data_IF_952761426865
#
_entry.id   IF_952761426865
#
_cell.length_a   1.000
_cell.length_b   1.000
_cell.length_c   1.000
_cell.angle_alpha   90.00
_cell.angle_beta   90.00
_cell.angle_gamma   90.00
#
_symmetry.space_group_name_H-M   'P 1'
#
loop_
_entity.id
_entity.type
_entity.pdbx_description
1 polymer ?
#
# COMPACT_ATOMS: atom_id res chain seq x y z
N UNK A 1 21.28 21.73 11.10
CA UNK A 1 22.78 21.35 11.56
C UNK A 1 22.36 20.44 12.30
N UNK A 2 22.80 19.26 11.16
CA UNK A 2 22.76 18.04 12.74
C UNK A 2 24.16 18.63 13.77
N UNK A 3 23.81 17.90 15.06
CA UNK A 3 24.66 17.88 15.98
C UNK A 3 25.65 17.14 15.63
N UNK A 4 27.01 17.63 15.93
CA UNK A 4 27.94 16.72 16.10
C UNK A 4 27.95 15.50 17.42
N UNK A 5 27.89 13.88 16.42
CA UNK A 5 27.23 12.91 17.36
C UNK A 5 25.86 12.67 17.14
N UNK A 6 25.27 13.08 16.14
CA UNK A 6 23.79 12.34 16.11
C UNK A 6 24.13 11.45 14.62
N UNK A 7 24.21 9.73 14.76
CA UNK A 7 23.95 9.10 13.34
C UNK A 7 22.99 9.45 12.55
N UNK A 8 23.81 9.56 11.74
CA UNK A 8 22.37 9.68 9.88
C UNK A 8 22.25 7.95 9.98
N UNK A 9 20.46 8.39 10.12
CA UNK A 9 19.90 7.12 10.06
C UNK A 9 19.97 5.76 8.59
N UNK A 10 20.78 4.60 9.14
CA UNK A 10 20.87 3.89 7.94
C UNK A 10 20.07 3.20 7.01
N UNK A 11 19.13 3.58 7.48
CA UNK A 11 17.76 3.16 6.56
C UNK A 11 16.50 3.83 6.12
N UNK A 12 16.00 4.19 4.74
CA UNK A 12 15.50 5.32 4.72
C UNK A 12 13.97 5.41 5.27
N UNK A 13 13.46 4.72 5.79
CA UNK A 13 12.39 4.82 6.54
C UNK A 13 12.73 5.42 7.74
N UNK A 14 14.09 5.14 8.69
CA UNK A 14 13.99 5.88 10.23
C UNK A 14 14.34 7.47 9.77
N UNK A 15 14.77 7.60 8.45
CA UNK A 15 15.13 9.22 8.28
C UNK A 15 13.58 10.03 8.07
N UNK A 16 12.69 9.19 7.42
CA UNK A 16 11.55 10.12 7.25
C UNK A 16 10.29 10.04 8.45
N UNK A 17 10.72 9.00 9.55
CA UNK A 17 9.88 8.68 10.53
C UNK A 17 10.75 10.13 11.71
N UNK A 18 12.01 10.22 11.55
CA UNK A 18 12.88 10.95 12.32
C UNK A 18 12.49 12.61 12.25
N UNK A 19 12.11 12.58 10.76
CA UNK A 19 11.53 13.98 10.18
C UNK A 19 10.11 14.54 10.31
N UNK A 20 9.44 13.59 10.44
CA UNK A 20 7.40 13.40 10.48
C UNK A 20 7.60 13.74 12.21
N UNK A 21 8.56 12.71 13.21
CA UNK A 21 8.69 13.37 14.64
C UNK A 21 8.82 14.76 14.63
N UNK A 22 9.90 15.23 13.88
CA UNK A 22 10.23 16.55 14.20
C UNK A 22 9.35 18.13 13.58
N UNK A 23 8.64 17.39 12.92
CA UNK A 23 7.50 18.07 11.94
C UNK A 23 6.17 18.02 13.27
N UNK A 24 5.82 17.13 14.02
CA UNK A 24 4.90 16.99 14.75
C UNK A 24 5.14 17.41 15.85
N UNK A 25 6.52 16.89 16.47
CA UNK A 25 6.83 17.62 17.79
C UNK A 25 6.86 19.28 17.90
N UNK A 26 7.35 19.83 16.58
CA UNK A 26 8.42 20.80 16.35
C UNK A 26 9.49 21.57 17.50
N UNK A 27 10.02 20.16 17.83
CA UNK A 27 11.33 20.56 18.75
C UNK A 27 12.41 21.48 18.56
N UNK A 28 11.99 22.01 17.21
CA UNK A 28 12.91 23.08 16.79
C UNK A 28 11.94 24.32 15.89
N UNK A 29 11.69 25.10 17.41
CA UNK A 29 11.70 26.99 16.79
C UNK A 29 12.79 27.48 16.71
N UNK A 30 13.25 28.11 15.04
CA UNK A 30 14.07 29.39 14.91
C UNK A 30 13.58 29.87 15.85
N UNK A 31 14.87 30.38 16.52
CA UNK A 31 15.28 31.73 17.17
C UNK A 31 13.79 32.96 17.83
N UNK A 32 13.47 33.08 16.45
CA UNK A 32 13.00 34.44 15.82
C UNK A 32 11.36 34.34 15.07
N UNK A 33 10.58 32.62 15.31
CA UNK A 33 10.00 32.65 15.10
C UNK A 33 9.09 32.31 16.35
N UNK A 34 7.65 33.06 16.61
CA UNK A 34 6.62 32.81 17.26
C UNK A 34 6.53 31.44 17.61
N UNK A 35 6.09 30.70 18.57
CA UNK A 35 6.14 28.99 19.00
C UNK A 35 4.90 28.85 18.68
N UNK A 36 4.85 27.86 17.17
CA UNK A 36 3.77 26.94 17.00
C UNK A 36 3.21 25.89 17.80
N UNK A 37 1.96 26.00 18.58
CA UNK A 37 1.79 24.60 19.58
C UNK A 37 2.00 23.14 18.43
N UNK A 38 2.59 22.22 19.57
CA UNK A 38 2.98 21.12 19.25
C UNK A 38 0.73 20.40 18.31
N UNK A 39 1.59 19.19 17.80
CA UNK A 39 0.03 18.54 17.38
C UNK A 39 -0.57 18.05 18.12
N UNK A 40 -1.85 18.54 18.70
CA UNK A 40 -2.75 17.95 20.10
C UNK A 40 -2.30 16.55 20.18
N UNK A 41 -2.42 15.74 18.84
CA UNK A 41 -2.71 14.32 18.49
C UNK A 41 -1.63 13.34 17.71
N UNK A 42 0.00 13.64 17.69
CA UNK A 42 0.77 13.43 16.78
C UNK A 42 0.43 12.12 16.48
N UNK A 43 -0.04 10.99 17.49
CA UNK A 43 -0.23 9.78 16.79
C UNK A 43 -1.30 9.15 16.19
N UNK A 44 -2.38 10.16 16.03
CA UNK A 44 -3.32 9.82 15.61
C UNK A 44 -3.44 10.27 14.56
N UNK A 45 -2.64 11.48 14.42
CA UNK A 45 -2.72 12.31 13.35
C UNK A 45 -1.89 11.96 12.37
N UNK A 46 -0.14 10.52 12.82
CA UNK A 46 0.26 10.21 11.38
C UNK A 46 -0.81 9.02 10.51
N UNK A 47 -1.25 8.33 12.07
CA UNK A 47 -2.15 7.14 11.51
C UNK A 47 -3.25 7.43 10.73
N UNK A 48 -4.13 8.81 10.68
CA UNK A 48 -5.43 9.58 9.97
C UNK A 48 -4.39 9.71 8.64
N UNK A 49 -3.32 10.78 8.94
CA UNK A 49 -2.28 10.91 7.16
C UNK A 49 -1.54 9.85 6.45
N UNK A 50 -1.60 8.90 6.97
CA UNK A 50 -0.99 7.44 6.67
C UNK A 50 -2.36 6.82 5.95
N UNK A 51 -3.26 6.84 5.99
CA UNK A 51 -4.74 6.05 5.59
C UNK A 51 -5.36 7.43 4.26
N UNK A 52 -4.66 8.61 4.57
CA UNK A 52 -5.65 9.43 3.39
C UNK A 52 -4.47 9.90 2.40
N UNK A 53 -3.31 9.40 2.68
CA UNK A 53 -2.35 9.26 1.63
C UNK A 53 -2.56 7.79 1.08
N UNK A 54 -2.66 7.01 1.58
CA UNK A 54 -2.59 5.40 0.94
C UNK A 54 -3.69 5.31 -0.27
N UNK A 55 -4.87 5.98 0.08
CA UNK A 55 -6.10 6.10 -0.47
C UNK A 55 -5.83 6.64 -1.88
N UNK A 56 -5.61 8.54 -1.51
CA UNK A 56 -5.20 9.38 -2.54
C UNK A 56 -3.71 8.94 -3.45
N UNK A 57 -3.14 8.02 -3.24
CA UNK A 57 -1.98 7.71 -3.99
C UNK A 57 -1.99 7.10 -4.98
N UNK A 58 -3.24 6.59 -5.06
CA UNK A 58 -3.97 5.77 -6.34
C UNK A 58 -4.59 7.13 -7.29
N UNK A 59 -4.96 8.14 -6.27
CA UNK A 59 -5.32 9.06 -8.11
C UNK A 59 -4.55 10.15 -8.69
N UNK A 60 -3.93 10.36 -9.68
CA UNK A 60 -3.07 10.74 -10.83
C UNK A 60 -2.77 12.49 -10.21
N UNK A 61 -3.31 12.66 -9.00
CA UNK A 61 -2.98 14.35 -8.55
C UNK A 61 -1.86 14.40 -7.69
N UNK A 62 -1.10 15.37 -7.52
CA UNK A 62 -0.02 16.38 -6.76
C UNK A 62 -0.66 16.98 -5.63
N UNK A 63 -1.94 17.47 -5.89
CA UNK A 63 -2.51 18.31 -5.31
C UNK A 63 -4.19 17.43 -5.23
N UNK A 64 -4.92 17.42 -4.04
CA UNK A 64 -6.27 16.78 -3.66
C UNK A 64 -7.02 18.03 -3.21
N UNK A 65 -8.30 18.08 -4.02
CA UNK A 65 -9.27 18.71 -3.55
C UNK A 65 -9.35 18.89 -1.79
N UNK A 66 -10.17 19.82 -0.77
CA UNK A 66 -9.98 19.62 0.18
C UNK A 66 -11.32 18.28 0.68
N UNK A 67 -12.27 18.12 -0.19
CA UNK A 67 -13.06 17.23 -0.42
C UNK A 67 -12.95 15.50 -0.53
N UNK A 68 -11.37 15.23 -1.06
CA UNK A 68 -11.44 14.02 -1.70
C UNK A 68 -10.28 13.68 -0.19
N UNK A 69 -9.67 14.69 0.49
CA UNK A 69 -8.76 14.48 1.62
C UNK A 69 -10.34 14.24 2.93
N UNK A 70 -11.19 15.13 2.81
CA UNK A 70 -11.76 14.69 3.71
C UNK A 70 -12.80 13.22 3.36
N UNK A 71 -12.93 13.19 2.21
CA UNK A 71 -13.68 11.51 1.94
C UNK A 71 -12.80 10.51 2.26
N UNK A 72 -11.21 10.63 2.22
CA UNK A 72 -10.33 9.91 2.24
C UNK A 72 -9.79 9.63 3.58
N UNK A 73 -10.40 10.55 4.42
CA UNK A 73 -10.14 10.42 6.19
C UNK A 73 -11.24 9.71 7.11
N UNK A 74 -12.73 9.97 5.85
CA UNK A 74 -13.87 9.42 6.37
C UNK A 74 -13.88 7.92 6.13
N UNK A 75 -13.53 7.27 4.72
CA UNK A 75 -13.69 6.31 4.45
C UNK A 75 -13.58 5.32 4.86
N UNK A 76 -12.80 5.33 6.24
CA UNK A 76 -13.17 4.04 7.50
C UNK A 76 -14.08 4.78 8.58
N UNK A 77 -14.90 4.14 8.88
CA UNK A 77 -16.19 4.36 9.97
C UNK A 77 -14.94 4.95 11.46
N UNK A 78 -14.24 4.42 11.41
CA UNK A 78 -13.19 4.23 12.72
C UNK A 78 -12.66 5.17 12.73
N UNK A 79 -11.77 5.76 11.71
CA UNK A 79 -11.44 7.01 11.42
C UNK A 79 -11.88 8.19 11.82
N UNK A 80 -13.09 8.45 11.18
CA UNK A 80 -14.36 8.86 11.09
C UNK A 80 -14.35 9.20 12.37
N UNK A 81 -15.10 8.32 13.44
CA UNK A 81 -15.42 8.44 15.00
C UNK A 81 -14.38 8.91 15.60
N UNK A 82 -12.88 8.29 15.31
CA UNK A 82 -11.94 8.90 15.94
C UNK A 82 -11.07 10.24 15.91
N UNK A 83 -11.71 10.80 14.65
CA UNK A 83 -11.64 11.76 13.80
C UNK A 83 -12.42 12.81 14.79
N UNK A 84 -13.65 12.81 14.94
CA UNK A 84 -14.78 13.14 15.67
C UNK A 84 -14.79 13.37 16.75
N UNK A 85 -14.09 12.78 17.97
CA UNK A 85 -13.29 12.48 19.05
C UNK A 85 -12.72 14.13 19.37
N UNK A 86 -11.50 13.90 18.57
CA UNK A 86 -10.75 15.14 18.81
C UNK A 86 -10.93 16.41 17.87
N UNK A 87 -11.47 16.50 16.71
CA UNK A 87 -11.36 17.43 16.09
C UNK A 87 -13.37 17.80 15.72
N UNK A 88 -13.22 19.14 15.71
CA UNK A 88 -14.96 19.27 15.28
C UNK A 88 -14.97 18.91 14.03
N UNK A 89 -14.83 18.52 12.97
CA UNK A 89 -14.55 18.35 11.60
C UNK A 89 -13.14 17.55 11.50
N UNK A 90 -13.60 17.23 9.72
CA UNK A 90 -12.55 17.09 9.22
C UNK A 90 -11.43 17.82 8.57
N UNK A 91 -12.19 18.98 7.79
CA UNK A 91 -11.58 20.01 7.36
C UNK A 91 -11.20 21.32 8.44
N UNK A 92 -11.53 20.80 9.70
CA UNK A 92 -10.61 21.41 10.75
C UNK A 92 -9.06 20.73 11.26
N UNK A 93 -9.21 19.27 11.20
CA UNK A 93 -8.15 18.53 11.42
C UNK A 93 -7.03 18.89 9.88
N UNK A 94 -7.21 18.81 8.99
CA UNK A 94 -6.86 19.29 7.93
C UNK A 94 -5.84 20.56 7.94
N UNK A 95 -6.46 21.74 8.49
CA UNK A 95 -6.43 22.45 8.64
C UNK A 95 -5.28 22.76 9.53
N UNK A 96 -5.20 22.45 10.67
CA UNK A 96 -4.84 21.73 12.25
C UNK A 96 -3.02 21.59 11.45
N UNK A 97 -2.90 20.73 10.74
CA UNK A 97 -1.74 20.07 10.09
C UNK A 97 -1.53 20.76 8.82
N UNK A 98 -2.21 21.59 8.43
CA UNK A 98 -1.91 22.89 7.65
C UNK A 98 -0.83 23.58 8.41
N UNK A 99 -1.62 24.26 9.01
CA UNK A 99 -0.80 25.19 9.72
C UNK A 99 0.17 24.72 10.76
N UNK A 100 0.15 23.68 11.28
CA UNK A 100 0.91 23.18 12.48
C UNK A 100 1.96 22.71 12.08
N UNK A 101 2.45 21.74 10.95
CA UNK A 101 3.42 21.00 10.44
C UNK A 101 4.00 21.22 9.57
N UNK A 102 3.42 21.69 8.09
CA UNK A 102 3.78 21.84 7.25
C UNK A 102 3.73 20.71 6.49
N UNK A 103 2.71 19.30 6.59
CA UNK A 103 2.92 18.24 6.26
C UNK A 103 1.57 17.96 5.15
N UNK A 104 0.69 19.14 5.17
CA UNK A 104 -0.13 19.58 4.15
C UNK A 104 -0.09 21.06 3.84
N UNK A 105 0.30 21.17 2.74
CA UNK A 105 0.32 22.60 1.68
C UNK A 105 -0.47 23.17 0.98
N UNK A 106 -1.50 23.88 1.49
CA UNK A 106 -2.53 24.57 0.97
C UNK A 106 -1.99 25.37 -0.31
N UNK A 107 -2.98 24.98 -1.54
CA UNK A 107 -3.02 25.09 -2.87
C UNK A 107 -2.62 26.74 -2.95
N UNK A 108 -3.27 27.73 -2.29
CA UNK A 108 -3.11 29.52 -2.07
C UNK A 108 -2.12 29.75 -1.35
N UNK A 109 -0.96 29.07 -0.14
CA UNK A 109 -0.12 29.16 0.87
C UNK A 109 -0.68 29.97 1.96
N UNK A 110 -2.18 29.69 2.00
CA UNK A 110 -2.98 30.22 3.15
C UNK A 110 -4.08 28.96 3.09
N UNK A 111 -4.12 28.82 4.53
CA UNK A 111 -5.26 27.87 5.05
C UNK A 111 -6.63 28.46 5.10
N UNK A 112 -6.69 29.37 5.34
CA UNK A 112 -8.40 29.49 5.30
C UNK A 112 -8.80 30.04 3.73
N UNK A 113 -8.12 29.90 2.55
CA UNK A 113 -8.33 30.28 1.28
C UNK A 113 -8.19 29.06 0.24
N UNK A 114 -7.98 27.70 1.11
CA UNK A 114 -7.14 26.59 0.38
C UNK A 114 -8.37 26.12 0.02
N UNK A 115 -8.48 25.24 -1.20
CA UNK A 115 -9.33 24.57 -1.95
C UNK A 115 -9.20 23.12 -2.35
N UNK A 116 -6.86 23.41 -2.71
CA UNK A 116 -6.25 21.83 -2.44
C UNK A 116 -5.54 22.30 -1.68
N UNK A 117 -4.89 20.82 -0.99
CA UNK A 117 -3.87 20.60 -0.27
C UNK A 117 -2.78 19.88 -1.15
N UNK A 118 -1.43 19.49 -0.99
CA UNK A 118 -0.48 18.49 -1.43
C UNK A 118 0.43 18.31 -0.58
N UNK A 119 0.65 17.24 -0.44
CA UNK A 119 1.74 16.58 0.67
C UNK A 119 3.25 17.32 -0.32
N UNK A 120 4.06 17.81 1.07
CA UNK A 120 5.61 18.58 0.60
C UNK A 120 6.18 18.16 -0.68
N UNK A 121 5.92 16.50 -0.35
CA UNK A 121 6.68 15.77 -1.57
C UNK A 121 6.60 14.19 -1.60
N UNK A 122 6.43 14.12 -3.01
CA UNK A 122 5.61 12.60 -3.40
C UNK A 122 6.18 11.58 -2.03
N UNK A 123 7.55 11.67 -1.57
CA UNK A 123 8.29 10.55 -0.78
C UNK A 123 7.36 10.55 0.74
N UNK A 124 6.91 11.89 1.12
CA UNK A 124 6.34 11.71 2.24
C UNK A 124 5.44 11.15 2.31
N UNK A 125 4.08 11.42 1.26
CA UNK A 125 3.31 10.62 0.94
C UNK A 125 3.68 8.92 0.70
N UNK A 126 4.48 9.01 -0.38
CA UNK A 126 4.93 7.24 -0.18
C UNK A 126 5.25 6.74 1.16
N UNK A 127 5.69 7.03 2.23
CA UNK A 127 5.79 7.02 3.30
C UNK A 127 4.87 6.59 4.30
N UNK A 128 4.09 7.71 4.51
CA UNK A 128 2.55 7.76 5.19
C UNK A 128 1.44 6.56 4.53
N UNK A 129 1.82 6.96 3.19
CA UNK A 129 1.02 5.20 2.51
C UNK A 129 1.70 3.72 3.20
N UNK A 130 3.08 3.84 2.79
CA UNK A 130 3.72 2.64 3.68
C UNK A 130 3.26 2.20 4.77
N UNK A 131 3.55 3.52 5.71
CA UNK A 131 3.32 3.14 6.73
C UNK A 131 1.72 2.94 7.12
N UNK A 132 0.69 2.98 7.02
CA UNK A 132 -0.89 2.76 7.02
C UNK A 132 -1.38 1.27 6.36
N UNK A 133 -0.21 0.82 5.06
CA UNK A 133 -0.13 -0.50 4.41
C UNK A 133 0.51 -1.61 5.94
N UNK A 134 1.23 -1.37 6.07
CA UNK A 134 2.11 -2.44 7.33
C UNK A 134 1.02 -1.96 8.55
N UNK A 135 0.43 -1.19 9.03
CA UNK A 135 -0.59 -1.40 10.19
C UNK A 135 -1.57 -2.48 9.31
N UNK A 136 -2.81 -2.26 8.30
CA UNK A 136 -3.09 -2.85 7.49
C UNK A 136 -3.13 -4.49 7.70
N UNK A 137 -1.77 -4.69 7.57
CA UNK A 137 -1.24 -5.94 7.33
C UNK A 137 -1.37 -6.44 8.55
N UNK A 138 -0.43 -5.68 9.84
CA UNK A 138 -0.01 -6.00 11.22
C UNK A 138 -2.10 -6.53 11.51
N UNK A 139 -2.64 -6.16 11.51
CA UNK A 139 -4.20 -6.26 11.78
C UNK A 139 -4.75 -7.88 11.00
N UNK A 140 -4.78 -7.94 9.99
CA UNK A 140 -4.88 -8.77 9.29
C UNK A 140 -4.18 -10.21 9.47
N UNK A 141 -2.94 -9.89 10.03
CA UNK A 141 -2.13 -11.15 10.75
C UNK A 141 -2.23 -11.50 12.11
N UNK A 142 -3.38 -10.13 12.74
CA UNK A 142 -3.68 -10.39 14.47
C UNK A 142 -5.16 -11.06 13.93
N UNK A 143 -5.63 -10.95 13.31
CA UNK A 143 -7.08 -11.72 12.81
C UNK A 143 -8.19 -10.25 13.70
N UNK A 144 -8.04 -9.11 13.61
CA UNK A 144 -8.06 -7.84 13.65
C UNK A 144 -9.29 -7.53 12.73
N UNK A 145 -8.46 -7.71 11.45
CA UNK A 145 -9.61 -7.03 10.58
C UNK A 145 -9.64 -8.23 9.53
N UNK A 146 -10.66 -8.10 9.30
CA UNK A 146 -11.72 -9.29 8.21
C UNK A 146 -11.29 -8.90 7.02
N UNK A 147 -10.25 -7.80 6.89
CA UNK A 147 -10.47 -7.73 5.15
C UNK A 147 -9.03 -7.32 4.46
N UNK A 148 -8.29 -7.96 3.78
CA UNK A 148 -7.32 -7.78 3.59
C UNK A 148 -7.28 -6.43 2.19
N UNK A 149 -8.59 -5.47 2.08
CA UNK A 149 -9.05 -4.68 1.23
C UNK A 149 -8.02 -3.67 0.45
N UNK A 150 -7.25 -3.00 1.89
CA UNK A 150 -6.33 -2.17 1.07
C UNK A 150 -5.38 -2.73 0.48
N UNK A 151 -4.79 -3.63 0.63
CA UNK A 151 -3.78 -4.40 0.67
C UNK A 151 -3.96 -5.17 -1.31
N UNK A 152 -5.05 -5.96 -1.40
CA UNK A 152 -5.52 -6.63 -2.90
C UNK A 152 -5.75 -4.76 -3.70
N UNK A 153 -6.88 -4.17 -3.34
CA UNK A 153 -6.62 -2.92 -3.95
C UNK A 153 -5.12 -2.26 -4.51
N UNK A 154 -4.30 -2.13 -3.67
CA UNK A 154 -2.69 -1.45 -3.78
C UNK A 154 -2.26 -2.63 -4.78
N UNK A 155 -2.42 -3.80 -5.27
CA UNK A 155 -1.86 -5.28 -5.63
C UNK A 155 -2.54 -4.94 -7.04
N UNK A 156 -3.79 -4.64 -6.69
CA UNK A 156 -4.40 -4.52 -8.56
C UNK A 156 -4.12 -3.53 -9.23
N UNK A 157 -4.00 -2.27 -8.50
CA UNK A 157 -3.58 -0.98 -8.61
C UNK A 157 -1.83 -0.80 -8.65
N UNK A 158 -1.31 -1.53 -8.22
CA UNK A 158 0.37 -1.82 -8.76
C UNK A 158 0.56 -2.77 -10.21
N UNK A 159 -0.11 -3.72 -10.50
CA UNK A 159 -0.31 -4.11 -11.52
C UNK A 159 -0.58 -3.22 -12.54
N UNK A 160 -1.58 -2.61 -12.51
CA UNK A 160 -1.89 -1.43 -13.44
C UNK A 160 -0.89 -0.40 -13.67
N UNK A 161 -0.02 0.04 -12.26
CA UNK A 161 0.47 0.78 -12.23
C UNK A 161 2.02 1.13 -11.56
N UNK A 162 2.97 0.18 -12.18
CA UNK A 162 3.79 -0.97 -11.06
C UNK A 162 4.99 0.26 -10.71
N UNK A 163 5.22 1.22 -11.67
CA UNK A 163 5.87 2.81 -10.93
C UNK A 163 5.44 3.72 -10.01
N UNK A 164 4.41 3.38 -9.68
CA UNK A 164 3.33 4.04 -8.72
C UNK A 164 3.82 3.57 -7.46
N UNK A 165 3.45 2.03 -7.34
CA UNK A 165 3.34 1.44 -5.74
C UNK A 165 4.30 0.88 -5.61
N UNK A 166 5.28 0.87 -6.65
CA UNK A 166 6.92 0.01 -6.01
C UNK A 166 7.58 0.53 -4.58
N UNK A 167 7.61 1.80 -4.50
CA UNK A 167 7.84 2.90 -3.50
C UNK A 167 7.36 2.36 -2.44
N UNK A 168 5.46 2.97 -2.49
CA UNK A 168 4.98 2.20 -1.22
C UNK A 168 5.00 1.23 -0.76
N UNK A 169 5.43 -0.24 -1.43
CA UNK A 169 5.66 -1.67 -1.09
C UNK A 169 7.08 -1.72 -0.39
N UNK A 170 8.09 -0.87 -1.59
CA UNK A 170 9.29 -1.07 -0.90
C UNK A 170 9.65 -0.44 0.48
N UNK A 171 8.74 0.42 0.73
CA UNK A 171 8.95 1.31 1.94
C UNK A 171 8.37 0.27 3.08
N UNK A 172 7.07 -0.33 2.29
CA UNK A 172 6.40 -1.08 3.55
C UNK A 172 7.78 -2.66 3.87
N UNK A 173 8.41 -3.05 3.25
CA UNK A 173 8.96 -4.04 3.21
C UNK A 173 10.27 -3.40 4.40
N UNK A 174 10.77 -2.71 4.27
CA UNK A 174 11.65 -2.15 5.33
C UNK A 174 11.21 -2.24 6.97
N UNK A 175 9.91 -1.35 6.87
CA UNK A 175 8.70 -1.58 8.20
C UNK A 175 8.52 -2.82 8.60
N UNK A 176 8.19 -3.83 7.94
CA UNK A 176 7.86 -5.27 8.28
C UNK A 176 8.71 -6.07 8.95
N UNK A 177 10.41 -5.40 8.68
CA UNK A 177 11.66 -6.11 9.18
C UNK A 177 11.47 -7.58 8.44
N UNK A 178 12.62 -8.55 9.06
CA UNK A 178 12.39 -9.66 8.29
C UNK A 178 12.03 -10.40 8.47
N UNK A 179 11.12 -11.86 7.64
CA UNK A 179 10.42 -12.47 7.42
C UNK A 179 8.95 -11.63 6.79
N UNK A 180 8.84 -10.56 7.33
CA UNK A 180 7.35 -9.42 7.05
C UNK A 180 7.53 -9.11 5.47
N UNK A 181 9.03 -8.88 5.13
CA UNK A 181 9.62 -8.20 4.00
C UNK A 181 9.53 -9.88 2.43
N UNK A 182 10.06 -10.29 3.46
CA UNK A 182 9.54 -11.44 2.37
C UNK A 182 8.12 -11.87 1.97
N UNK A 183 7.60 -12.13 3.24
CA UNK A 183 6.02 -12.44 3.23
C UNK A 183 5.50 -11.16 1.89
N UNK A 184 5.44 -10.06 1.86
CA UNK A 184 4.71 -9.20 1.26
C UNK A 184 5.32 -9.25 -0.20
N UNK A 185 7.16 -9.61 -0.18
CA UNK A 185 7.64 -10.16 -1.70
C UNK A 185 6.96 -11.61 -2.34
N UNK A 186 6.84 -12.42 -1.43
CA UNK A 186 5.79 -13.92 -2.09
C UNK A 186 4.49 -13.65 -2.29
N UNK A 187 3.55 -12.83 -1.45
CA UNK A 187 2.37 -12.44 -2.30
C UNK A 187 2.47 -11.46 -3.29
N UNK A 188 3.22 -10.64 -3.63
CA UNK A 188 3.39 -10.15 -4.93
C UNK A 188 3.89 -10.81 -6.00
N UNK A 189 4.59 -12.10 -5.84
CA UNK A 189 5.03 -12.95 -6.65
C UNK A 189 4.00 -14.16 -7.29
N UNK A 190 2.96 -14.44 -6.25
CA UNK A 190 1.61 -15.02 -6.68
C UNK A 190 0.39 -14.12 -7.35
N UNK A 191 0.50 -12.68 -7.02
CA UNK A 191 -0.42 -12.19 -8.03
C UNK A 191 0.12 -11.78 -9.61
N UNK A 192 1.18 -12.70 -10.14
CA UNK A 192 1.78 -13.12 -11.11
C UNK A 192 2.51 -11.43 -12.08
N UNK A 193 2.79 -10.46 -10.73
CA UNK A 193 3.49 -9.29 -11.50
C UNK A 193 4.76 -9.18 -11.77
N UNK A 194 5.31 -9.18 -12.49
CA UNK A 194 6.89 -9.67 -12.21
C UNK A 194 7.55 -7.94 -12.24
N UNK A 195 6.64 -7.22 -13.21
CA UNK A 195 7.06 -5.72 -13.50
C UNK A 195 7.27 -5.13 -11.91
N UNK A 196 6.17 -5.11 -11.52
CA UNK A 196 6.11 -4.59 -9.57
C UNK A 196 7.07 -5.34 -8.85
N UNK A 197 6.97 -6.86 -8.80
CA UNK A 197 8.20 -7.48 -8.12
C UNK A 197 9.61 -7.16 -8.29
N UNK A 198 10.05 -6.76 -9.02
CA UNK A 198 11.47 -6.31 -10.27
C UNK A 198 11.83 -5.04 -8.83
N UNK A 199 10.65 -3.96 -9.63
CA UNK A 199 10.93 -2.73 -8.66
C UNK A 199 11.06 -2.87 -7.32
N UNK A 200 9.97 -3.23 -6.41
CA UNK A 200 9.87 -3.85 -5.07
C UNK A 200 11.42 -3.95 -4.47
N UNK A 201 11.49 -5.43 -5.29
CA UNK A 201 12.97 -5.76 -4.69
C UNK A 201 14.31 -5.36 -4.94
N UNK A 202 14.65 -4.22 -6.17
CA UNK A 202 15.38 -3.44 -6.10
C UNK A 202 15.69 -2.10 -4.77
N UNK A 203 14.38 -1.34 -4.48
CA UNK A 203 14.49 -0.62 -3.50
C UNK A 203 14.01 -1.79 -1.92
N UNK A 204 13.44 -2.36 -2.02
CA UNK A 204 12.56 -3.19 -0.18
C UNK A 204 14.22 -3.28 0.17
N UNK A 205 13.88 -2.82 1.52
CA UNK A 205 14.87 -2.57 2.45
C UNK A 205 14.48 -3.91 3.42
N UNK A 206 15.11 -5.02 4.21
CA UNK A 206 14.69 -6.16 5.07
C UNK A 206 14.56 -7.39 4.13
N UNK A 207 14.58 -8.00 3.47
CA UNK A 207 14.23 -8.53 2.18
C UNK A 207 15.47 -9.88 2.69
N UNK A 208 15.24 -11.01 2.79
CA UNK A 208 16.53 -11.61 2.96
C UNK A 208 17.06 -12.54 1.45
N UNK A 209 18.17 -12.53 1.37
CA UNK A 209 18.93 -12.77 0.25
C UNK A 209 18.03 -14.24 -0.40
N UNK A 210 17.82 -15.02 -0.15
CA UNK A 210 17.23 -15.93 -0.45
C UNK A 210 15.85 -15.82 -1.35
N UNK A 211 15.41 -14.79 -0.51
CA UNK A 211 14.01 -14.27 -1.52
C UNK A 211 14.65 -13.20 -2.79
N UNK A 212 15.47 -12.64 -2.92
CA UNK A 212 16.22 -12.45 -3.95
C UNK A 212 16.09 -12.97 -4.70
N UNK A 213 17.62 -14.15 -4.26
CA UNK A 213 17.83 -15.23 -5.47
C UNK A 213 16.56 -15.90 -5.98
N UNK A 214 15.29 -15.66 -4.72
CA UNK A 214 14.44 -16.84 -6.08
C UNK A 214 13.58 -16.18 -7.08
N UNK A 215 13.39 -14.73 -6.51
CA UNK A 215 12.76 -13.60 -7.60
C UNK A 215 14.03 -13.51 -8.78
N UNK A 216 15.17 -13.33 -8.43
CA UNK A 216 15.61 -13.35 -9.80
C UNK A 216 15.92 -14.53 -11.00
N UNK A 217 15.76 -15.65 -10.28
CA UNK A 217 15.81 -17.01 -10.61
C UNK A 217 14.29 -16.90 -11.84
N UNK A 218 13.00 -16.31 -10.98
CA UNK A 218 12.31 -15.93 -12.52
C UNK A 218 12.31 -15.71 -13.00
N UNK A 219 13.09 -14.27 -12.99
CA UNK A 219 13.14 -13.87 -14.42
C UNK A 219 13.96 -13.95 -15.41
N UNK A 220 15.20 -14.94 -14.97
CA UNK A 220 16.21 -15.68 -16.12
C UNK A 220 15.25 -16.69 -16.46
N UNK A 221 14.12 -17.45 -16.16
CA UNK A 221 13.45 -18.03 -16.18
C UNK A 221 13.98 -19.94 -15.97
N UNK A 222 15.14 -19.51 -15.29
CA UNK A 222 15.50 -20.61 -14.90
C UNK A 222 15.03 -21.84 -13.67
N UNK A 223 13.70 -21.54 -13.80
CA UNK A 223 12.54 -22.11 -12.41
C UNK A 223 12.03 -23.12 -13.00
N UNK A 224 11.70 -23.15 -14.74
CA UNK A 224 10.84 -23.49 -15.02
C UNK A 224 11.16 -25.03 -15.58
N UNK A 225 12.09 -25.59 -15.56
CA UNK A 225 12.33 -27.44 -15.89
C UNK A 225 12.11 -28.54 -14.64
N UNK A 226 10.89 -28.51 -13.94
CA UNK A 226 10.69 -29.69 -13.24
C UNK A 226 11.07 -30.97 -15.09
N UNK A 227 12.70 -31.61 -14.83
CA UNK A 227 12.87 -32.40 -15.11
C UNK A 227 11.43 -33.31 -15.59
N UNK A 228 10.58 -33.35 -16.85
CA UNK A 228 10.21 -34.71 -17.31
C UNK A 228 11.02 -35.50 -16.93
N UNK A 229 11.19 -36.39 -16.04
CA UNK A 229 11.38 -37.75 -16.33
C UNK A 229 11.00 -38.57 -17.34
N UNK A 230 11.91 -38.74 -18.14
CA UNK A 230 11.52 -39.83 -19.34
C UNK A 230 10.21 -40.68 -18.55
N UNK A 231 9.04 -40.68 -19.72
CA UNK A 231 8.40 -42.00 -19.53
C UNK A 231 8.84 -42.84 -19.34
N UNK A 232 8.23 -43.63 -18.25
CA UNK A 232 8.52 -45.02 -17.76
C UNK A 232 7.49 -46.02 -18.87
N UNK A 233 8.23 -46.30 -19.60
CA UNK A 233 7.34 -47.15 -20.83
C UNK A 233 6.46 -48.16 -19.63
N UNK A 234 5.42 -47.92 -20.11
CA UNK A 234 4.44 -48.87 -19.72
C UNK A 234 4.50 -50.26 -20.34
N UNK A 235 4.85 -51.09 -19.49
CA UNK A 235 5.15 -52.57 -20.05
C UNK A 235 3.72 -53.31 -19.86
N UNK A 236 2.41 -53.14 -20.70
CA UNK A 236 0.83 -53.43 -20.41
C UNK A 236 0.95 -54.46 -21.65
N UNK A 237 0.76 -55.24 -21.92
CA UNK A 237 0.34 -55.96 -22.57
C UNK A 237 -1.29 -56.07 -23.37
N UNK A 238 -1.65 -57.01 -24.50
CA UNK A 238 -2.53 -56.60 -25.33
C UNK A 238 -3.73 -57.84 -24.54
N UNK A 239 -4.93 -56.96 -23.70
CA UNK A 239 -6.42 -57.49 -23.56
C UNK A 239 -7.37 -56.66 -24.42
N UNK A 240 -7.72 -58.06 -25.30
CA UNK A 240 -9.38 -57.91 -25.83
C UNK A 240 -10.35 -57.47 -25.06
N UNK A 241 -11.13 -57.19 -25.02
CA UNK A 241 -12.92 -56.82 -24.92
C UNK A 241 -13.68 -55.91 -25.57
N UNK A 242 -14.43 -56.51 -26.12
CA UNK A 242 -15.85 -55.50 -26.47
C UNK A 242 -16.55 -55.75 -25.88
N UNK A 243 -17.64 -54.27 -26.35
CA UNK A 243 -18.58 -54.15 -25.29
C UNK A 243 -19.09 -52.36 -25.99
N UNK A 244 -20.16 -52.67 -26.56
CA UNK A 244 -21.27 -52.21 -27.28
C UNK A 244 -21.98 -51.48 -26.04
N UNK A 245 -22.46 -50.16 -26.19
CA UNK A 245 -23.55 -49.82 -26.04
C UNK A 245 -24.20 -48.22 -26.30
N UNK A 246 -24.87 -48.41 -27.25
CA UNK A 246 -25.64 -46.90 -27.43
C UNK A 246 -26.58 -45.91 -26.07
N UNK A 247 -27.04 -45.03 -26.57
CA UNK A 247 -27.16 -43.94 -25.47
C UNK A 247 -27.78 -42.93 -26.50
N UNK A 248 -28.59 -42.37 -27.13
CA UNK A 248 -28.93 -41.42 -27.77
C UNK A 248 -29.55 -40.34 -26.82
N UNK A 249 -29.19 -38.77 -26.22
CA UNK A 249 -29.92 -37.76 -26.75
C UNK A 249 -30.70 -37.37 -25.55
N UNK A 250 -31.53 -36.00 -25.51
CA UNK A 250 -31.65 -34.79 -26.65
C UNK A 250 -31.66 -33.74 -26.02
N UNK A 251 -31.05 -32.06 -26.65
CA UNK A 251 -31.46 -31.26 -26.28
C UNK A 251 -32.27 -30.73 -25.56
N UNK A 252 -31.83 -29.56 -24.95
CA UNK A 252 -33.05 -28.91 -23.97
C UNK A 252 -32.56 -27.54 -24.20
N UNK A 253 -33.46 -26.80 -25.30
CA UNK A 253 -33.97 -25.05 -25.53
C UNK A 253 -34.54 -24.31 -24.03
N UNK A 254 -34.19 -22.87 -24.28
CA UNK A 254 -34.73 -22.20 -22.72
C UNK A 254 -34.22 -20.86 -23.31
N UNK A 255 -35.43 -19.95 -23.92
CA UNK A 255 -35.51 -18.43 -23.97
C UNK A 255 -35.66 -17.70 -22.55
N UNK A 256 -35.86 -16.57 -23.27
CA UNK A 256 -36.17 -15.24 -22.88
C UNK A 256 -34.78 -14.28 -21.83
N UNK A 257 -35.21 -13.29 -21.99
CA UNK A 257 -35.85 -11.77 -22.90
C UNK A 257 -36.95 -11.84 -22.19
N UNK A 258 -36.54 -10.42 -20.92
CA UNK A 258 -37.60 -9.58 -21.29
C UNK A 258 -36.95 -8.18 -20.41
N UNK A 259 -36.25 -7.25 -21.14
CA UNK A 259 -37.51 -5.48 -21.08
C UNK A 259 -37.60 -5.24 -19.78
N UNK A 260 -36.76 -3.52 -20.06
CA UNK A 260 -37.38 -2.34 -19.69
C UNK A 260 -38.03 -2.36 -18.08
N UNK A 261 -37.06 -1.46 -17.37
CA UNK A 261 -37.20 0.35 -17.30
C UNK A 261 -38.70 0.51 -16.70
N UNK A 262 -38.65 1.76 -16.15
CA UNK A 262 -38.04 2.65 -15.82
C UNK A 262 -36.63 3.03 -15.41
#
# INVERSE_FOLDING_TARGET
MLRAGQDVPSRRGDLYERALKLLLTRDHNAEDAAPVAPMREPELTLELLGWAALRLHGLEGEAYRARELIAALEADPRNAERLGKHWPSAAKFIAEVAERTGLLIPDTGRVRDASAYSFPHRTFREFLAATALERDMGAVAAGVASGAGELARVFAEGKARPERWAEVLALTCGRLGPGGADGLVRRITQEGNTALLLRVVADAEGISAETVRGTLKLELGVGGEKARGPPEGDRGDPGLGEGSGRGRGPLGAGRAVHHLRP
#
